data_IF_424421007440
#
_entry.id   IF_424421007440
#
_cell.length_a   1.000
_cell.length_b   1.000
_cell.length_c   1.000
_cell.angle_alpha   90.00
_cell.angle_beta   90.00
_cell.angle_gamma   90.00
#
_symmetry.space_group_name_H-M   'P 1'
#
loop_
_entity.id
_entity.type
_entity.pdbx_description
1 polymer ?
#
# COMPACT_ATOMS: atom_id res chain seq x y z
N UNK A 1 24.04 -19.61 1.36
CA UNK A 1 24.12 -20.67 1.05
C UNK A 1 24.68 -20.80 2.55
N UNK A 2 24.39 -21.85 3.45
CA UNK A 2 25.26 -22.32 5.05
C UNK A 2 26.04 -23.11 4.48
N UNK A 3 27.04 -23.41 5.33
CA UNK A 3 28.48 -24.07 4.90
C UNK A 3 28.60 -24.55 6.41
N UNK A 4 29.11 -26.00 6.22
CA UNK A 4 29.62 -26.47 7.64
C UNK A 4 30.58 -25.63 8.54
N UNK A 5 30.85 -25.56 9.23
CA UNK A 5 31.54 -24.73 10.59
C UNK A 5 33.17 -25.58 10.47
N UNK A 6 32.93 -27.44 10.64
CA UNK A 6 33.56 -28.52 10.74
C UNK A 6 34.51 -28.34 9.54
N UNK A 7 33.67 -28.59 8.44
CA UNK A 7 34.14 -29.36 7.31
C UNK A 7 34.25 -28.49 5.91
N UNK A 8 33.86 -27.04 6.19
CA UNK A 8 33.54 -25.83 4.84
C UNK A 8 32.61 -26.33 3.55
N UNK A 9 32.47 -27.38 3.74
CA UNK A 9 31.23 -28.15 2.78
C UNK A 9 29.78 -27.56 2.68
N UNK A 10 29.47 -27.15 1.77
CA UNK A 10 27.98 -26.95 1.59
C UNK A 10 26.84 -27.80 2.03
N UNK A 11 26.42 -27.16 3.08
CA UNK A 11 25.11 -27.57 3.69
C UNK A 11 24.36 -28.58 2.82
N UNK A 12 24.36 -29.08 2.23
CA UNK A 12 22.64 -29.54 1.15
C UNK A 12 21.83 -30.20 2.30
N UNK A 13 21.45 -31.16 3.49
CA UNK A 13 20.62 -31.14 3.98
C UNK A 13 21.48 -30.99 5.51
N UNK A 14 19.74 -30.54 6.44
CA UNK A 14 19.96 -30.43 7.85
C UNK A 14 18.80 -31.83 8.44
N UNK A 15 19.67 -32.36 9.39
CA UNK A 15 18.43 -33.83 9.76
C UNK A 15 18.24 -33.50 11.20
N UNK A 16 17.08 -32.90 12.18
CA UNK A 16 17.10 -33.68 13.42
C UNK A 16 17.79 -34.56 14.00
N UNK A 17 17.62 -34.85 15.60
CA UNK A 17 18.80 -35.64 16.38
C UNK A 17 17.35 -36.99 15.88
N UNK A 18 16.43 -37.02 15.51
CA UNK A 18 15.17 -38.44 15.00
C UNK A 18 15.82 -38.69 13.73
N UNK A 19 16.62 -38.05 13.36
CA UNK A 19 16.75 -38.18 11.69
C UNK A 19 15.53 -37.73 10.86
N UNK A 20 14.56 -37.06 10.68
CA UNK A 20 13.51 -36.19 10.29
C UNK A 20 14.37 -35.36 9.79
N UNK A 21 14.15 -34.91 8.10
CA UNK A 21 14.44 -33.58 7.45
C UNK A 21 13.81 -32.59 8.21
N UNK A 22 14.67 -31.65 9.01
CA UNK A 22 14.53 -30.04 9.57
C UNK A 22 14.56 -29.78 7.77
N UNK A 23 12.89 -29.26 7.67
CA UNK A 23 12.97 -28.28 6.32
C UNK A 23 13.41 -27.25 6.95
N UNK A 24 14.68 -26.83 6.91
CA UNK A 24 15.10 -25.29 6.85
C UNK A 24 14.28 -24.68 4.88
N UNK A 25 13.32 -24.34 5.23
CA UNK A 25 12.66 -23.88 4.25
C UNK A 25 14.02 -22.39 3.87
N UNK A 26 14.41 -22.71 2.88
CA UNK A 26 15.02 -21.25 1.87
C UNK A 26 13.91 -20.49 2.05
N UNK A 27 13.97 -19.20 3.27
CA UNK A 27 13.22 -18.04 2.63
C UNK A 27 13.70 -17.90 1.44
N UNK A 28 14.11 -18.49 0.18
CA UNK A 28 13.80 -18.61 -1.42
C UNK A 28 12.20 -17.59 -1.26
N UNK A 29 12.31 -16.42 -0.93
CA UNK A 29 11.75 -14.89 -1.56
C UNK A 29 12.00 -15.32 -2.61
N UNK A 30 12.14 -16.18 -3.54
CA UNK A 30 11.56 -16.18 -5.07
C UNK A 30 10.60 -15.37 -5.45
N UNK A 31 11.04 -14.04 -5.34
CA UNK A 31 9.88 -12.83 -5.60
C UNK A 31 9.83 -12.89 -7.24
N UNK A 32 8.83 -13.78 -7.17
CA UNK A 32 8.02 -13.81 -8.37
C UNK A 32 7.84 -12.30 -9.00
N UNK A 33 8.73 -11.90 -9.99
CA UNK A 33 8.87 -10.70 -10.65
C UNK A 33 7.14 -10.19 -11.02
N UNK A 34 6.69 -11.47 -11.02
CA UNK A 34 4.80 -10.69 -11.70
C UNK A 34 4.11 -10.48 -10.46
N UNK A 35 4.36 -11.31 -9.33
CA UNK A 35 3.67 -10.63 -7.99
C UNK A 35 4.41 -9.36 -7.34
N UNK A 36 5.73 -9.46 -7.20
CA UNK A 36 6.31 -7.87 -6.70
C UNK A 36 5.70 -6.96 -8.55
N UNK A 37 5.49 -7.07 -9.05
CA UNK A 37 5.56 -5.91 -10.07
C UNK A 37 3.73 -6.06 -9.48
N UNK A 38 2.74 -6.92 -8.93
CA UNK A 38 1.20 -6.46 -8.63
C UNK A 38 1.17 -6.17 -7.32
N UNK A 39 2.23 -6.31 -6.48
CA UNK A 39 2.18 -5.75 -5.31
C UNK A 39 2.50 -4.23 -5.14
N UNK A 40 3.19 -3.83 -6.24
CA UNK A 40 4.02 -2.13 -6.62
C UNK A 40 3.03 -1.87 -7.23
N UNK A 41 2.46 -2.01 -8.49
CA UNK A 41 0.61 -1.63 -8.94
C UNK A 41 -0.29 -1.49 -8.20
N UNK A 42 -0.65 -2.07 -6.97
CA UNK A 42 -1.86 -2.03 -5.74
C UNK A 42 -1.07 -0.73 -4.69
N UNK A 43 0.30 -0.73 -4.58
CA UNK A 43 0.52 0.22 -3.84
C UNK A 43 0.38 1.36 -4.32
N UNK A 44 0.38 1.37 -6.04
CA UNK A 44 0.30 2.86 -6.35
C UNK A 44 -0.98 3.33 -6.32
N UNK A 45 -1.76 2.32 -6.72
CA UNK A 45 -3.28 2.68 -7.52
C UNK A 45 -4.02 3.13 -5.53
N UNK A 46 -3.56 2.45 -4.79
CA UNK A 46 -4.00 3.11 -3.32
C UNK A 46 -3.67 4.11 -3.18
N UNK A 47 -1.86 5.01 -3.25
CA UNK A 47 -1.72 6.16 -3.12
C UNK A 47 -2.36 7.31 -4.07
N UNK A 48 -2.49 6.27 -5.38
CA UNK A 48 -3.25 7.37 -6.16
C UNK A 48 -4.89 7.95 -5.75
N UNK A 49 -5.28 6.62 -5.56
CA UNK A 49 -6.95 7.01 -4.77
C UNK A 49 -6.96 7.57 -3.67
N UNK A 50 -6.53 7.87 -2.36
CA UNK A 50 -6.05 8.54 -1.83
C UNK A 50 -6.10 10.01 -1.98
N UNK A 51 -5.36 10.43 -2.78
CA UNK A 51 -5.38 11.70 -3.55
C UNK A 51 -6.89 12.29 -4.66
N UNK A 52 -7.13 11.25 -5.03
CA UNK A 52 -8.29 11.29 -5.89
C UNK A 52 -9.45 11.81 -5.41
N UNK A 53 -10.06 12.98 -6.23
CA UNK A 53 -11.78 13.27 -6.03
C UNK A 53 -12.70 12.36 -5.69
N UNK A 54 -13.08 11.97 -4.54
CA UNK A 54 -14.18 10.87 -3.91
C UNK A 54 -15.46 11.04 -5.07
N UNK A 55 -15.66 11.92 -5.69
CA UNK A 55 -16.82 12.93 -6.44
C UNK A 55 -16.62 12.15 -7.69
N UNK A 56 -16.18 12.94 -8.48
CA UNK A 56 -15.51 12.29 -9.94
C UNK A 56 -14.36 11.59 -10.57
N UNK A 57 -13.96 10.79 -9.29
CA UNK A 57 -12.72 9.76 -9.24
C UNK A 57 -11.92 10.01 -10.31
N UNK A 58 -11.64 11.32 -11.25
CA UNK A 58 -10.49 12.30 -12.07
C UNK A 58 -9.70 13.00 -11.66
N UNK A 59 -9.86 13.60 -10.88
CA UNK A 59 -9.30 15.07 -10.30
C UNK A 59 -8.60 14.99 -8.94
N UNK A 60 -7.70 15.53 -8.28
CA UNK A 60 -7.22 15.33 -7.17
C UNK A 60 -7.63 16.11 -6.23
N UNK A 61 -8.03 15.63 -5.12
CA UNK A 61 -8.04 16.55 -3.61
C UNK A 61 -7.07 17.66 -3.53
N UNK A 62 -7.71 19.15 -3.63
CA UNK A 62 -7.13 20.70 -3.76
C UNK A 62 -7.68 21.27 -3.20
N UNK A 63 -9.01 21.06 -2.69
CA UNK A 63 -9.59 21.80 -1.11
C UNK A 63 -10.33 20.56 0.01
N UNK A 64 -10.19 21.13 1.09
CA UNK A 64 -10.47 20.15 2.15
C UNK A 64 -11.73 21.38 3.16
N UNK A 65 -12.67 20.83 3.02
CA UNK A 65 -13.93 21.33 4.26
C UNK A 65 -13.55 21.15 5.86
N UNK A 66 -14.03 22.62 6.36
CA UNK A 66 -13.52 22.46 8.04
C UNK A 66 -13.67 21.24 8.84
N UNK A 67 -14.60 20.43 8.27
CA UNK A 67 -14.31 19.17 8.96
C UNK A 67 -13.53 17.90 8.24
N UNK A 68 -12.21 18.30 7.65
CA UNK A 68 -11.22 17.23 7.13
C UNK A 68 -11.27 16.65 5.61
N UNK A 69 -12.38 16.80 5.15
CA UNK A 69 -12.83 16.00 4.07
C UNK A 69 -12.82 16.59 2.96
N UNK A 70 -12.10 16.21 1.80
CA UNK A 70 -11.55 17.24 0.76
C UNK A 70 -12.89 16.65 -0.69
N UNK A 71 -12.41 17.52 -1.56
CA UNK A 71 -12.42 17.32 -3.08
C UNK A 71 -11.62 18.03 -4.17
N UNK A 72 -11.99 17.57 -5.05
CA UNK A 72 -11.11 18.42 -6.31
C UNK A 72 -12.21 19.92 -5.89
N UNK A 73 -11.53 20.94 -6.70
CA UNK A 73 -11.91 22.40 -7.27
C UNK A 73 -13.66 22.43 -7.72
N UNK A 74 -13.82 21.93 -9.05
CA UNK A 74 -14.66 21.78 -9.52
C UNK A 74 -16.43 21.34 -8.74
N UNK A 75 -15.86 20.20 -8.22
CA UNK A 75 -17.37 19.36 -7.31
C UNK A 75 -17.30 20.36 -6.03
N UNK A 76 -16.57 20.76 -5.67
CA UNK A 76 -16.68 21.54 -4.42
C UNK A 76 -17.53 22.57 -4.59
N UNK A 77 -18.07 23.65 -5.69
CA UNK A 77 -18.48 24.30 -6.21
C UNK A 77 -19.51 24.16 -5.87
N UNK A 78 -20.77 22.92 -5.89
CA UNK A 78 -22.21 22.52 -5.96
C UNK A 78 -22.31 22.09 -4.52
N UNK A 79 -21.13 21.70 -3.51
CA UNK A 79 -21.36 21.35 -2.10
C UNK A 79 -21.89 21.99 -1.31
N UNK A 80 -23.03 22.48 -0.31
CA UNK A 80 -23.19 22.80 0.45
C UNK A 80 -22.87 21.82 1.40
N UNK A 81 -22.63 20.95 1.42
CA UNK A 81 -23.11 19.92 2.61
C UNK A 81 -21.96 18.55 2.18
N UNK A 82 -20.68 18.51 3.14
CA UNK A 82 -19.85 17.47 3.18
C UNK A 82 -20.41 16.07 2.45
N UNK A 83 -19.96 15.48 1.43
CA UNK A 83 -20.53 14.37 1.01
C UNK A 83 -20.26 12.97 1.38
N UNK A 84 -19.03 12.86 2.82
CA UNK A 84 -18.43 12.20 3.46
C UNK A 84 -19.31 12.15 4.74
N UNK A 85 -19.34 13.36 5.75
CA UNK A 85 -19.52 13.57 7.04
C UNK A 85 -20.79 14.23 7.16
N UNK A 86 -21.92 14.59 6.08
CA UNK A 86 -22.75 15.30 6.39
C UNK A 86 -22.89 16.47 6.67
N UNK A 87 -21.60 17.19 7.36
CA UNK A 87 -22.02 18.30 8.07
C UNK A 87 -21.68 19.38 6.64
N UNK A 88 -22.51 20.52 7.19
CA UNK A 88 -22.48 21.88 6.47
C UNK A 88 -21.15 22.54 6.32
N UNK A 89 -20.77 22.71 5.05
CA UNK A 89 -19.85 23.47 4.85
C UNK A 89 -19.48 25.15 4.98
N UNK A 90 -18.85 25.67 5.70
CA UNK A 90 -18.71 26.80 6.32
C UNK A 90 -17.24 27.58 5.28
N UNK A 91 -16.12 26.68 5.12
CA UNK A 91 -14.68 26.96 4.95
C UNK A 91 -14.26 25.92 3.99
N UNK A 92 -13.91 26.11 3.20
CA UNK A 92 -12.91 25.20 1.74
C UNK A 92 -11.67 25.74 1.86
N UNK A 93 -11.12 24.87 2.51
CA UNK A 93 -9.22 25.50 2.42
C UNK A 93 -8.30 24.74 1.54
N UNK A 94 -7.47 25.76 0.88
CA UNK A 94 -6.89 24.94 -0.48
C UNK A 94 -5.65 24.54 -0.38
N UNK A 95 -5.48 23.38 -0.15
CA UNK A 95 -4.10 22.06 -0.54
C UNK A 95 -3.68 22.11 -1.12
N UNK A 96 -1.96 21.99 -1.18
CA UNK A 96 -0.70 21.70 -1.71
C UNK A 96 -0.82 20.51 -1.62
N UNK A 97 -0.74 19.17 -2.32
CA UNK A 97 -0.42 17.93 -2.29
C UNK A 97 0.70 17.62 -3.16
#
# INVERSE_FOLDING_TARGET
>A
MKKCIKCQVTITKKLKQDSTEVECSPSSESTDPRKLMEELQDRYRQMEERITCPICINDQIRLVFQCGHGSCPDCSTALTICPICRQAIRERIQIFV
#
